data_IF_036513916921
#
_entry.id   IF_036513916921
#
_cell.length_a   1.000
_cell.length_b   1.000
_cell.length_c   1.000
_cell.angle_alpha   90.00
_cell.angle_beta   90.00
_cell.angle_gamma   90.00
#
_symmetry.space_group_name_H-M   'P 1'
#
loop_
_entity.id
_entity.type
_entity.pdbx_description
1 polymer ?
#
# COMPACT_ATOMS: atom_id res chain seq x y z
N UNK A 1 12.99 35.78 11.01
CA UNK A 1 11.21 35.68 10.49
C UNK A 1 11.82 34.66 9.49
N UNK A 2 11.97 33.21 9.58
CA UNK A 2 12.04 32.00 8.94
C UNK A 2 11.50 30.82 9.08
N UNK A 3 11.39 29.85 10.21
CA UNK A 3 10.78 28.93 10.51
C UNK A 3 9.14 28.75 10.13
N UNK A 4 8.42 30.12 9.96
CA UNK A 4 7.15 29.55 9.72
C UNK A 4 7.27 28.78 8.11
N UNK A 5 8.03 29.33 6.93
CA UNK A 5 7.98 29.16 5.66
C UNK A 5 8.59 27.95 6.06
N UNK A 6 9.46 27.21 6.42
CA UNK A 6 10.10 26.18 6.12
C UNK A 6 9.00 24.79 6.76
N UNK A 7 8.51 24.74 7.87
CA UNK A 7 7.19 24.04 8.35
C UNK A 7 6.16 23.95 7.27
N UNK A 8 5.70 25.13 6.74
CA UNK A 8 4.59 25.00 5.37
C UNK A 8 5.23 24.33 4.54
N UNK A 9 6.28 24.55 3.95
CA UNK A 9 6.98 23.50 3.11
C UNK A 9 6.67 22.18 3.64
N UNK A 10 7.31 21.90 4.60
CA UNK A 10 7.79 20.37 5.16
C UNK A 10 6.06 19.48 4.66
N UNK A 11 4.69 20.57 5.37
CA UNK A 11 3.84 20.03 5.40
C UNK A 11 3.30 19.82 3.74
N UNK A 12 3.49 20.84 2.59
CA UNK A 12 3.34 20.24 1.68
C UNK A 12 4.06 19.35 0.87
N UNK A 13 5.15 18.85 1.15
CA UNK A 13 5.59 17.46 0.87
C UNK A 13 5.10 16.52 1.44
N UNK A 14 4.75 16.94 2.68
CA UNK A 14 4.26 15.06 3.40
C UNK A 14 2.74 14.87 2.49
N UNK A 15 1.89 16.06 2.05
CA UNK A 15 0.63 15.64 1.95
C UNK A 15 1.19 15.56 0.44
N UNK A 16 1.71 15.99 -0.46
CA UNK A 16 2.42 15.77 -2.12
C UNK A 16 2.37 14.03 -1.68
N UNK A 17 3.76 13.65 -1.06
CA UNK A 17 4.16 12.17 -1.01
C UNK A 17 2.82 11.18 -0.35
N UNK A 18 2.61 11.86 0.09
CA UNK A 18 0.63 10.94 0.65
C UNK A 18 -0.12 10.63 -0.32
N UNK A 19 -0.10 11.76 -1.06
CA UNK A 19 -1.22 11.89 -2.58
C UNK A 19 -0.31 10.88 -3.73
N UNK A 20 0.61 10.98 -3.57
CA UNK A 20 1.38 9.95 -4.69
C UNK A 20 1.51 8.33 -4.09
N UNK A 21 1.40 8.14 -2.86
CA UNK A 21 1.43 6.98 -1.83
C UNK A 21 -0.19 6.62 -2.62
N UNK A 22 -0.83 6.76 -2.57
CA UNK A 22 -1.94 6.77 -2.40
C UNK A 22 -2.40 6.48 -3.82
N UNK A 23 -2.11 7.23 -4.63
CA UNK A 23 -1.96 6.80 -6.36
C UNK A 23 -1.93 5.26 -6.65
N UNK A 24 -0.62 5.16 -5.57
CA UNK A 24 0.33 3.97 -6.48
C UNK A 24 -0.16 2.82 -5.46
N UNK A 25 -0.91 2.77 -4.35
CA UNK A 25 -1.94 1.91 -3.47
C UNK A 25 -3.80 1.52 -5.22
N UNK A 26 -3.51 2.77 -5.40
CA UNK A 26 -4.47 2.41 -6.52
C UNK A 26 -4.52 1.41 -7.73
N UNK A 27 -3.12 1.65 -7.97
CA UNK A 27 -2.48 0.89 -9.22
C UNK A 27 -1.79 -0.34 -8.81
N UNK A 28 -1.25 -0.62 -7.80
CA UNK A 28 -0.96 -2.02 -7.21
C UNK A 28 -2.05 -2.85 -6.67
N UNK A 29 -3.57 -2.23 -5.80
CA UNK A 29 -4.56 -3.36 -5.86
C UNK A 29 -5.05 -3.36 -6.63
N UNK A 30 -5.89 -4.56 -6.79
CA UNK A 30 -6.04 -5.04 -7.93
C UNK A 30 -7.91 -4.81 -7.75
N UNK A 31 -8.53 -4.06 -8.86
CA UNK A 31 -9.95 -3.40 -8.78
C UNK A 31 -10.34 -2.29 -8.12
N UNK A 32 -9.05 -1.63 -7.94
CA UNK A 32 -9.09 -0.18 -6.72
C UNK A 32 -8.73 0.97 -7.41
N UNK A 33 -8.28 0.53 -8.95
CA UNK A 33 -7.98 2.37 -9.88
C UNK A 33 -9.01 2.85 -9.68
N UNK A 34 -10.53 3.38 -9.54
CA UNK A 34 -11.41 4.09 -9.38
C UNK A 34 -12.23 3.82 -7.76
N UNK A 35 -11.30 3.17 -7.00
CA UNK A 35 -11.65 3.61 -5.35
C UNK A 35 -11.11 4.95 -5.01
N UNK A 36 -12.54 5.88 -4.72
CA UNK A 36 -12.29 7.55 -4.56
C UNK A 36 -11.98 7.50 -2.89
N UNK A 37 -13.02 7.00 -2.45
CA UNK A 37 -12.50 6.84 -0.32
C UNK A 37 -11.47 6.11 -0.06
N UNK A 38 -10.31 6.79 0.81
CA UNK A 38 -8.89 6.35 0.77
C UNK A 38 -9.05 4.85 1.89
N UNK A 39 -10.20 5.53 3.07
CA UNK A 39 -10.28 4.11 4.10
C UNK A 39 -10.67 3.27 3.51
N UNK A 40 -11.48 3.43 2.24
CA UNK A 40 -11.75 1.70 1.90
C UNK A 40 -10.63 1.40 0.92
N UNK A 41 -9.58 1.93 0.33
CA UNK A 41 -8.57 2.06 -0.43
C UNK A 41 -7.53 1.15 0.80
N UNK A 42 -7.29 1.94 1.64
CA UNK A 42 -6.53 1.13 2.82
C UNK A 42 -6.88 -0.04 3.45
N UNK A 43 -8.56 -0.19 3.53
CA UNK A 43 -9.07 -1.50 3.84
C UNK A 43 -8.80 -2.62 2.74
N UNK A 44 -8.97 -2.46 1.67
CA UNK A 44 -8.53 -3.51 0.52
C UNK A 44 -7.14 -3.83 0.66
N UNK A 45 -6.22 -2.59 0.54
CA UNK A 45 -5.20 -2.79 0.67
C UNK A 45 -4.30 -3.65 1.44
N UNK A 46 -4.70 -3.36 3.05
CA UNK A 46 -4.83 -4.45 3.73
C UNK A 46 -5.19 -6.10 3.86
N UNK A 47 -6.41 -5.94 3.20
CA UNK A 47 -7.46 -7.40 2.75
C UNK A 47 -6.35 -8.43 1.77
N UNK A 48 -6.18 -7.18 1.20
CA UNK A 48 -4.89 -7.83 -0.15
C UNK A 48 -3.71 -8.25 0.18
N UNK A 49 -2.87 -7.91 1.05
CA UNK A 49 -1.43 -7.86 2.10
C UNK A 49 -1.79 -9.26 2.80
N UNK A 50 -2.86 -9.43 3.65
CA UNK A 50 -3.14 -10.52 3.77
C UNK A 50 -3.30 -11.90 3.43
N UNK A 51 -4.09 -12.20 2.08
CA UNK A 51 -4.42 -12.76 0.88
C UNK A 51 -3.12 -13.32 0.50
N UNK A 52 -2.36 -11.94 -0.02
CA UNK A 52 -0.98 -12.68 -0.61
C UNK A 52 -0.15 -13.12 0.73
N UNK A 53 0.09 -12.77 1.62
CA UNK A 53 0.39 -13.72 2.77
C UNK A 53 0.03 -15.21 3.10
N UNK A 54 -1.09 -15.34 2.67
CA UNK A 54 -1.67 -16.76 2.76
C UNK A 54 -1.52 -17.60 1.62
N UNK A 55 -1.08 -16.40 0.54
CA UNK A 55 -1.38 -17.81 -0.74
C UNK A 55 0.68 -17.70 -0.47
N UNK A 56 1.26 -17.28 -0.23
CA UNK A 56 3.13 -17.49 -0.37
C UNK A 56 3.04 -18.60 1.21
N UNK A 57 2.43 -18.55 1.96
CA UNK A 57 2.86 -19.46 2.97
C UNK A 57 2.08 -20.80 2.51
N UNK A 58 1.01 -21.02 1.45
CA UNK A 58 0.82 -22.19 0.75
C UNK A 58 1.41 -22.79 0.00
N UNK A 59 1.69 -21.98 -0.76
CA UNK A 59 2.81 -22.42 -1.88
C UNK A 59 3.89 -22.73 -1.05
N UNK A 60 4.81 -21.84 -0.09
CA UNK A 60 5.74 -22.59 0.30
C UNK A 60 5.29 -23.99 1.34
N UNK A 61 4.41 -24.02 2.10
CA UNK A 61 3.85 -25.49 2.64
C UNK A 61 4.41 -26.93 1.05
N UNK A 62 3.31 -26.02 0.50
CA UNK A 62 3.13 -26.95 -0.79
C UNK A 62 4.69 -27.66 -1.35
N UNK A 63 5.56 -26.44 -1.86
CA UNK A 63 7.04 -26.36 -2.31
C UNK A 63 7.55 -27.27 -1.64
N UNK A 64 7.79 -27.60 0.44
CA UNK A 64 8.43 -27.99 0.98
C UNK A 64 7.85 -29.57 0.36
N UNK A 65 6.42 -29.90 1.00
CA UNK A 65 5.85 -31.08 1.05
C UNK A 65 6.28 -31.77 -0.54
N UNK A 66 6.64 -31.27 -1.75
CA UNK A 66 7.28 -32.08 -2.90
C UNK A 66 8.53 -31.66 -3.25
N UNK A 67 9.37 -31.13 -2.35
CA UNK A 67 11.07 -31.29 -1.98
C UNK A 67 11.60 -30.55 -3.37
N UNK A 68 10.44 -29.25 -3.63
CA UNK A 68 10.87 -28.42 -5.06
C UNK A 68 11.65 -27.38 -3.99
N UNK A 69 12.03 -26.90 -2.99
CA UNK A 69 12.44 -25.81 -2.19
C UNK A 69 13.17 -26.69 -1.15
#
# INVERSE_FOLDING_TARGET
>A
MGGGLIVKKKVRFAKISMENDIHALRRIIPRCEEVDDVENLLLKSIEYVIKLKLQVNFLRTLSNLYGVL
#
